data_IF_565907143938
#
_entry.id   IF_565907143938
#
_cell.length_a   1.000
_cell.length_b   1.000
_cell.length_c   1.000
_cell.angle_alpha   90.00
_cell.angle_beta   90.00
_cell.angle_gamma   90.00
#
_symmetry.space_group_name_H-M   'P 1'
#
loop_
_entity.id
_entity.type
_entity.pdbx_description
1 polymer ?
#
# COMPACT_ATOMS: atom_id res chain seq x y z
N UNK A 1 52.60 18.81 -48.32
CA UNK A 1 52.42 16.72 -48.18
C UNK A 1 52.66 16.86 -46.72
N UNK A 2 51.26 16.62 -46.38
CA UNK A 2 50.36 15.43 -46.05
C UNK A 2 50.84 14.92 -44.83
N UNK A 3 49.78 14.63 -43.72
CA UNK A 3 48.28 14.50 -43.61
C UNK A 3 47.67 14.33 -42.21
N UNK A 4 46.17 14.61 -42.03
CA UNK A 4 45.67 13.66 -41.45
C UNK A 4 45.76 14.40 -39.59
N UNK A 5 44.60 14.78 -39.34
CA UNK A 5 43.01 14.59 -39.06
C UNK A 5 43.05 13.64 -37.93
N UNK A 6 42.51 13.97 -36.91
CA UNK A 6 42.36 13.39 -35.10
C UNK A 6 40.93 14.79 -35.24
N UNK A 7 39.93 14.53 -34.93
CA UNK A 7 38.75 14.08 -34.49
C UNK A 7 38.70 14.66 -33.08
N UNK A 8 37.46 14.77 -32.37
CA UNK A 8 37.04 15.04 -30.86
C UNK A 8 36.55 16.36 -31.53
N UNK A 9 34.84 16.02 -31.57
CA UNK A 9 33.18 16.32 -31.02
C UNK A 9 33.27 18.03 -30.12
N UNK A 10 32.34 18.75 -30.83
CA UNK A 10 31.07 18.83 -30.56
C UNK A 10 30.98 18.04 -28.76
N UNK A 11 30.84 19.01 -28.28
CA UNK A 11 30.56 18.93 -26.91
C UNK A 11 28.83 19.74 -26.83
N UNK A 12 27.80 19.58 -27.66
CA UNK A 12 26.42 19.97 -27.75
C UNK A 12 26.00 18.76 -27.14
N UNK A 13 24.32 18.75 -26.92
CA UNK A 13 23.55 17.60 -26.11
C UNK A 13 24.14 16.63 -25.38
N UNK A 14 24.45 16.90 -24.25
CA UNK A 14 23.24 16.12 -23.06
C UNK A 14 22.52 16.99 -21.96
N UNK A 15 21.21 17.38 -22.45
CA UNK A 15 20.39 17.84 -21.79
C UNK A 15 19.90 16.78 -21.16
N UNK A 16 19.90 16.14 -19.92
CA UNK A 16 19.71 15.16 -18.93
C UNK A 16 18.16 15.12 -18.69
N UNK A 17 17.50 14.21 -20.50
CA UNK A 17 16.40 14.53 -20.42
C UNK A 17 15.61 13.38 -19.66
N UNK A 18 14.77 13.41 -18.69
CA UNK A 18 14.21 12.63 -17.98
C UNK A 18 15.01 11.03 -17.55
N UNK A 19 15.10 11.59 -16.55
CA UNK A 19 15.68 9.78 -15.91
C UNK A 19 14.02 9.73 -15.80
N UNK A 20 13.96 8.58 -15.84
CA UNK A 20 12.80 8.17 -15.12
C UNK A 20 12.35 7.34 -13.58
N UNK A 21 12.50 8.44 -13.09
CA UNK A 21 12.80 8.09 -11.12
C UNK A 21 11.47 7.45 -10.96
N UNK A 22 11.26 6.58 -10.60
CA UNK A 22 10.53 5.81 -10.06
C UNK A 22 10.09 6.47 -9.05
N UNK A 23 8.85 7.11 -8.53
CA UNK A 23 8.15 8.13 -7.61
C UNK A 23 8.44 7.15 -6.99
N UNK A 24 8.80 7.67 -5.59
CA UNK A 24 9.30 7.24 -4.49
C UNK A 24 8.05 6.53 -3.72
N UNK A 25 6.83 7.34 -3.94
CA UNK A 25 5.82 6.32 -3.86
C UNK A 25 5.24 5.47 -4.75
N UNK A 26 5.37 4.83 -6.03
CA UNK A 26 5.19 3.92 -6.51
C UNK A 26 6.17 2.78 -6.19
N UNK A 27 7.63 3.10 -6.39
CA UNK A 27 8.11 1.80 -5.54
C UNK A 27 7.94 1.33 -4.37
N UNK A 28 7.58 2.19 -3.31
CA UNK A 28 6.63 1.95 -1.97
C UNK A 28 5.24 0.87 -2.28
N UNK A 29 4.51 1.37 -2.78
CA UNK A 29 3.17 0.47 -3.43
C UNK A 29 3.75 -1.10 -4.36
N UNK A 30 4.36 -0.54 -5.29
CA UNK A 30 5.27 -2.30 -5.59
C UNK A 30 5.63 -3.03 -4.77
N UNK A 31 6.26 -2.75 -3.51
CA UNK A 31 6.61 -3.40 -2.47
C UNK A 31 5.72 -3.80 -1.70
N UNK A 32 4.88 -3.34 -1.54
CA UNK A 32 3.73 -3.31 -0.40
C UNK A 32 2.46 -4.63 -1.55
N UNK A 33 2.61 -4.36 -2.66
CA UNK A 33 1.96 -5.25 -3.04
C UNK A 33 2.55 -6.73 -3.61
N UNK A 34 3.79 -6.88 -3.48
CA UNK A 34 4.46 -8.00 -3.74
C UNK A 34 4.60 -8.45 -2.30
N UNK A 35 4.12 -7.99 -1.14
CA UNK A 35 4.14 -8.43 0.31
C UNK A 35 2.15 -8.28 0.32
N UNK A 36 1.88 -7.96 -0.09
CA UNK A 36 0.29 -8.06 -0.03
C UNK A 36 -0.49 -8.18 -1.66
N UNK A 37 -0.53 -8.86 -1.95
CA UNK A 37 -1.15 -9.19 -3.60
C UNK A 37 -2.25 -9.10 -3.40
N UNK A 38 -2.90 -8.85 -2.08
CA UNK A 38 -5.02 -7.88 -2.50
C UNK A 38 -4.90 -6.69 -2.72
N UNK A 39 -3.77 -6.13 -2.33
CA UNK A 39 -3.45 -4.74 -2.49
C UNK A 39 -3.76 -4.30 -4.07
N UNK A 40 -3.19 -5.16 -4.92
CA UNK A 40 -3.49 -5.08 -6.64
C UNK A 40 -4.97 -4.79 -6.86
N UNK A 41 -6.07 -5.32 -5.90
CA UNK A 41 -7.05 -5.07 -6.16
C UNK A 41 -7.80 -3.87 -5.62
N UNK A 42 -7.43 -3.50 -5.29
CA UNK A 42 -7.52 -1.59 -4.58
C UNK A 42 -7.32 -1.10 -5.73
N UNK A 43 -8.44 0.09 -6.35
CA UNK A 43 -8.27 0.88 -7.01
C UNK A 43 -7.13 1.92 -6.28
N UNK A 44 -5.97 2.88 -7.47
CA UNK A 44 -5.07 3.47 -7.60
C UNK A 44 -5.23 4.65 -6.39
N UNK A 45 -6.54 5.05 -6.45
CA UNK A 45 -6.44 6.48 -4.79
C UNK A 45 -6.47 5.48 -3.59
N UNK A 46 -7.48 4.53 -3.39
CA UNK A 46 -6.97 3.57 -2.29
C UNK A 46 -5.56 2.78 -2.03
N UNK A 47 -5.25 2.13 -3.06
CA UNK A 47 -3.28 1.90 -2.60
C UNK A 47 -2.76 3.04 -2.07
N UNK A 48 -3.04 4.01 -2.71
CA UNK A 48 -1.88 5.41 -1.73
C UNK A 48 -2.51 5.76 -0.16
N UNK A 49 -3.69 5.24 0.04
CA UNK A 49 -4.13 5.72 1.09
C UNK A 49 -4.20 4.68 1.61
N UNK A 50 -3.56 3.08 1.48
CA UNK A 50 -3.10 2.42 2.36
C UNK A 50 -1.95 2.33 2.78
N UNK A 51 -1.25 2.83 1.64
CA UNK A 51 0.20 3.11 2.41
C UNK A 51 0.38 4.21 3.13
N UNK A 52 -0.62 5.34 3.34
CA UNK A 52 -0.49 6.18 4.09
C UNK A 52 -0.85 5.34 5.42
N UNK A 53 -2.25 5.13 5.22
CA UNK A 53 -2.71 4.45 7.00
C UNK A 53 -1.40 3.48 7.22
N UNK A 54 -0.90 2.46 6.54
CA UNK A 54 0.08 1.22 6.76
C UNK A 54 1.30 2.09 7.88
N UNK A 55 1.67 3.17 7.21
CA UNK A 55 3.29 3.89 7.56
C UNK A 55 2.75 4.23 9.13
N UNK A 56 1.41 4.63 9.02
CA UNK A 56 0.78 5.27 10.25
C UNK A 56 0.62 4.82 11.52
N UNK A 57 -0.17 3.25 10.97
CA UNK A 57 -0.35 2.46 12.19
C UNK A 57 0.74 1.48 12.54
N UNK A 58 1.74 1.33 11.50
CA UNK A 58 3.31 0.69 12.00
C UNK A 58 3.98 1.82 13.15
N UNK A 59 3.82 2.78 12.69
CA UNK A 59 4.42 3.99 13.84
C UNK A 59 3.81 3.91 14.93
N UNK A 60 1.97 4.03 15.32
CA UNK A 60 1.23 4.15 16.20
C UNK A 60 1.83 2.82 16.59
N UNK A 61 1.59 1.28 16.21
CA UNK A 61 2.24 0.47 16.59
C UNK A 61 3.50 0.15 17.87
N UNK A 62 4.80 0.65 16.77
CA UNK A 62 5.95 0.79 17.69
C UNK A 62 5.95 1.86 18.82
N UNK A 63 4.97 2.80 18.68
CA UNK A 63 5.18 3.74 19.70
C UNK A 63 4.76 3.45 20.99
N UNK A 64 3.32 2.34 20.50
CA UNK A 64 2.49 2.05 21.55
C UNK A 64 2.90 1.09 22.16
N UNK A 65 3.77 -0.19 21.30
CA UNK A 65 4.18 -1.05 21.37
C UNK A 65 3.58 -2.08 21.45
N UNK A 66 1.68 -2.09 20.91
CA UNK A 66 1.18 -2.97 20.57
C UNK A 66 0.76 -3.32 18.87
N UNK A 67 0.99 -4.09 18.45
CA UNK A 67 1.03 -4.43 16.99
C UNK A 67 -0.52 -5.20 16.29
N UNK A 68 -1.64 -4.53 17.06
CA UNK A 68 -2.97 -5.29 17.63
C UNK A 68 -3.49 -4.06 16.18
N UNK A 69 -3.01 -2.58 16.42
CA UNK A 69 -3.73 -1.57 15.43
C UNK A 69 -3.06 -1.62 14.24
N UNK A 70 -1.68 -2.01 14.21
CA UNK A 70 -1.12 -2.15 12.16
C UNK A 70 -2.25 -3.97 12.17
N UNK A 71 -2.83 -4.54 12.94
CA UNK A 71 -3.20 -5.92 12.28
C UNK A 71 -4.77 -5.52 11.96
N UNK A 72 -5.74 -4.34 12.95
CA UNK A 72 -6.74 -3.90 12.21
C UNK A 72 -6.55 -3.39 10.84
N UNK A 73 -6.05 -2.48 10.92
CA UNK A 73 -5.60 -1.72 9.66
C UNK A 73 -5.68 -2.60 8.51
N UNK A 74 -4.94 -3.43 8.29
CA UNK A 74 -4.94 -4.61 7.61
C UNK A 74 -5.97 -5.51 7.07
N UNK A 75 -6.82 -5.63 8.17
CA UNK A 75 -7.94 -6.42 8.04
C UNK A 75 -9.22 -5.55 7.30
N UNK A 76 -8.91 -4.15 7.87
CA UNK A 76 -10.38 -3.41 6.96
C UNK A 76 -9.56 -3.01 5.50
N UNK A 77 -8.51 -3.28 5.64
CA UNK A 77 -8.29 -2.41 4.07
C UNK A 77 -8.62 -3.96 2.94
N UNK A 78 -7.74 -4.98 3.83
CA UNK A 78 -8.40 -6.53 3.38
C UNK A 78 -9.70 -6.35 2.93
N UNK A 79 -10.70 -6.00 3.40
CA UNK A 79 -12.29 -6.03 3.05
C UNK A 79 -12.58 -4.98 1.89
N UNK A 80 -12.05 -3.49 2.44
CA UNK A 80 -12.06 -2.89 0.92
C UNK A 80 -11.93 -3.83 -0.32
N UNK A 81 -10.74 -4.23 -0.03
CA UNK A 81 -10.09 -4.94 -1.09
C UNK A 81 -11.02 -6.29 -2.34
N UNK A 82 -11.55 -6.92 -0.94
CA UNK A 82 -12.53 -7.67 -1.43
C UNK A 82 -13.94 -7.32 -1.92
N UNK A 83 -14.24 -6.02 -1.36
CA UNK A 83 -15.89 -5.51 -1.59
C UNK A 83 -15.24 -5.11 -3.35
N UNK A 84 -13.82 -4.70 -3.61
CA UNK A 84 -13.68 -4.27 -5.01
C UNK A 84 -13.61 -5.06 -5.70
N UNK A 85 -12.43 -6.42 -5.44
CA UNK A 85 -12.20 -7.31 -6.22
C UNK A 85 -13.67 -8.67 -6.37
N UNK A 86 -14.94 -8.63 -5.56
CA UNK A 86 -15.95 -9.24 -5.20
C UNK A 86 -16.89 -8.93 -4.83
N UNK A 87 -17.99 -8.09 -5.60
CA UNK A 87 -19.17 -7.11 -5.14
C UNK A 87 -20.10 -8.38 -4.69
N UNK A 88 -19.98 -9.51 -4.70
CA UNK A 88 -20.80 -10.10 -4.59
C UNK A 88 -20.49 -11.43 -3.03
N UNK A 89 -19.05 -11.12 -2.85
CA UNK A 89 -18.01 -11.48 -1.70
C UNK A 89 -18.44 -10.44 -0.74
N UNK A 90 -18.95 -9.27 -0.97
CA UNK A 90 -19.34 -7.78 0.04
C UNK A 90 -20.59 -7.88 0.38
N UNK A 91 -21.16 -8.58 -0.38
CA UNK A 91 -22.67 -8.71 0.03
C UNK A 91 -22.93 -10.44 0.81
N UNK A 92 -22.02 -11.41 1.16
CA UNK A 92 -21.46 -12.78 1.53
C UNK A 92 -20.97 -12.05 3.31
N UNK A 93 -20.54 -10.81 3.68
CA UNK A 93 -19.21 -10.25 4.21
C UNK A 93 -20.05 -9.05 4.78
N UNK A 94 -20.76 -8.39 4.20
CA UNK A 94 -22.37 -7.50 5.12
C UNK A 94 -23.40 -8.47 5.52
N UNK A 95 -23.60 -9.60 5.45
CA UNK A 95 -24.68 -10.26 5.97
C UNK A 95 -24.39 -9.95 6.92
N UNK A 96 -25.27 -9.32 7.79
CA UNK A 96 -25.29 -9.25 8.85
C UNK A 96 -24.75 -10.79 9.77
N UNK A 97 -24.41 -10.21 10.85
CA UNK A 97 -23.68 -11.50 11.33
C UNK A 97 -25.24 -11.74 12.37
N UNK A 98 -26.15 -12.67 12.00
CA UNK A 98 -27.02 -13.04 12.59
C UNK A 98 -26.83 -14.04 13.62
N UNK A 99 -26.25 -13.51 14.82
CA UNK A 99 -25.44 -14.33 15.92
C UNK A 99 -25.60 -13.28 17.11
N UNK A 100 -26.74 -12.77 18.03
CA UNK A 100 -26.76 -12.87 18.97
C UNK A 100 -25.22 -13.48 20.07
N UNK A 101 -23.99 -13.14 20.16
CA UNK A 101 -23.07 -13.94 20.47
C UNK A 101 -23.55 -14.12 22.10
N UNK A 102 -24.52 -14.40 22.12
CA UNK A 102 -24.72 -13.95 23.91
C UNK A 102 -24.83 -13.14 24.40
N UNK A 103 -25.10 -12.76 25.53
CA UNK A 103 -25.01 -11.81 26.40
C UNK A 103 -23.40 -11.62 26.76
N UNK A 104 -22.85 -10.50 26.77
CA UNK A 104 -21.62 -10.65 27.09
C UNK A 104 -21.57 -10.03 28.99
N UNK A 105 -20.68 -11.34 29.52
CA UNK A 105 -21.01 -11.20 30.84
C UNK A 105 -19.92 -10.17 31.74
N UNK A 106 -20.94 -9.53 32.30
CA UNK A 106 -20.54 -8.53 33.30
C UNK A 106 -19.00 -8.57 33.75
N UNK A 107 -17.77 -7.43 34.37
CA UNK A 107 -16.76 -7.60 34.60
C UNK A 107 -17.15 -7.66 36.28
N UNK A 108 -16.61 -8.66 36.79
CA UNK A 108 -16.65 -8.88 38.31
C UNK A 108 -15.62 -8.08 38.46
N UNK A 109 -16.12 -7.13 39.23
CA UNK A 109 -15.85 -5.75 40.20
C UNK A 109 -15.54 -6.50 41.70
N UNK A 110 -14.37 -7.27 41.54
CA UNK A 110 -13.99 -6.88 43.07
C UNK A 110 -12.30 -6.38 43.40
#
# INVERSE_FOLDING_TARGET
MGYGGRAGASTEHLSRSGDGGIDPDEAALESLTEEFPWVDLLPDDDRRRFAVDFVRAVQASAELGQWSVLAQVLVEWRATAAIHADPALAEELSRLIDGDFGPVPAPDGS
#
